data_IF_176110749554
#
_entry.id   IF_176110749554
#
_cell.length_a   1.000
_cell.length_b   1.000
_cell.length_c   1.000
_cell.angle_alpha   90.00
_cell.angle_beta   90.00
_cell.angle_gamma   90.00
#
_symmetry.space_group_name_H-M   'P 1'
#
loop_
_entity.id
_entity.type
_entity.pdbx_description
1 polymer ?
#
# COMPACT_ATOMS: atom_id res chain seq x y z
N UNK A 1 -24.11 -16.82 0.26
CA UNK A 1 -24.45 -18.03 -0.62
C UNK A 1 -22.97 -18.32 -1.43
N UNK A 2 -22.96 -19.54 -0.99
CA UNK A 2 -21.54 -19.98 -1.97
C UNK A 2 -21.88 -20.09 -3.35
N UNK A 3 -21.45 -19.15 -4.22
CA UNK A 3 -21.81 -19.70 -5.90
C UNK A 3 -21.06 -21.49 -6.30
N UNK A 4 -21.65 -22.51 -6.32
CA UNK A 4 -21.05 -23.58 -6.86
C UNK A 4 -20.87 -22.96 -8.15
N UNK A 5 -19.09 -22.97 -8.48
CA UNK A 5 -18.94 -23.00 -9.97
C UNK A 5 -18.62 -24.64 -10.31
N UNK A 6 -19.36 -24.90 -11.76
CA UNK A 6 -18.85 -26.05 -12.34
C UNK A 6 -18.07 -26.69 -12.01
N UNK A 7 -17.72 -27.82 -11.42
CA UNK A 7 -16.81 -28.17 -10.52
C UNK A 7 -15.65 -29.16 -11.08
N UNK A 8 -15.75 -29.39 -12.33
CA UNK A 8 -15.31 -30.14 -13.23
C UNK A 8 -13.93 -29.76 -14.09
N UNK A 9 -13.60 -28.12 -14.13
CA UNK A 9 -13.36 -27.23 -15.39
C UNK A 9 -12.38 -26.83 -14.79
N UNK A 10 -12.35 -26.47 -13.28
CA UNK A 10 -11.34 -25.59 -12.36
C UNK A 10 -10.42 -26.28 -11.50
N UNK A 11 -10.33 -27.54 -11.60
CA UNK A 11 -9.57 -28.15 -10.61
C UNK A 11 -7.99 -27.51 -10.27
N UNK A 12 -7.30 -26.60 -11.11
CA UNK A 12 -6.20 -25.92 -10.90
C UNK A 12 -6.08 -24.70 -11.80
N UNK A 13 -7.04 -23.55 -11.60
CA UNK A 13 -6.95 -22.18 -12.11
C UNK A 13 -7.34 -21.08 -11.58
N UNK A 14 -6.40 -20.33 -12.39
CA UNK A 14 -6.19 -18.69 -12.07
C UNK A 14 -6.81 -17.81 -12.75
N UNK A 15 -7.72 -17.17 -12.23
CA UNK A 15 -8.13 -16.25 -12.99
C UNK A 15 -8.29 -14.61 -12.97
N UNK A 16 -7.35 -13.90 -13.78
CA UNK A 16 -6.85 -12.95 -14.17
C UNK A 16 -7.39 -11.65 -14.03
N UNK A 17 -7.68 -10.81 -13.29
CA UNK A 17 -8.83 -9.85 -13.52
C UNK A 17 -7.78 -8.07 -13.36
N UNK A 18 -8.02 -7.27 -14.45
CA UNK A 18 -7.62 -6.20 -14.43
C UNK A 18 -8.84 -4.93 -14.63
N UNK A 19 -8.64 -3.95 -14.04
CA UNK A 19 -9.26 -2.73 -14.00
C UNK A 19 -8.50 -1.44 -14.06
N UNK A 20 -8.60 -0.41 -14.87
CA UNK A 20 -7.62 0.44 -15.14
C UNK A 20 -8.56 1.80 -14.43
N UNK A 21 -8.62 2.29 -13.65
CA UNK A 21 -9.40 3.73 -12.90
C UNK A 21 -9.42 4.83 -13.72
N UNK A 22 -9.93 5.65 -13.98
CA UNK A 22 -10.30 6.74 -14.72
C UNK A 22 -9.00 7.75 -14.54
N UNK A 23 -8.56 7.75 -12.81
CA UNK A 23 -7.37 8.47 -12.33
C UNK A 23 -5.69 7.47 -12.62
N UNK A 24 -4.90 7.64 -12.49
CA UNK A 24 -3.13 6.90 -12.51
C UNK A 24 -3.43 5.60 -11.74
N UNK A 25 -4.81 4.92 -11.16
CA UNK A 25 -4.83 3.86 -10.04
C UNK A 25 -5.63 2.52 -10.74
N UNK A 26 -4.52 1.77 -11.29
CA UNK A 26 -5.23 0.46 -11.51
C UNK A 26 -4.94 -0.48 -10.80
N UNK A 27 -5.98 -1.79 -10.84
CA UNK A 27 -5.65 -2.91 -10.27
C UNK A 27 -6.07 -4.72 -10.79
N UNK A 28 -4.61 -5.03 -10.78
CA UNK A 28 -4.66 -6.22 -10.47
C UNK A 28 -5.17 -7.23 -9.97
N UNK A 29 -5.77 -8.16 -10.26
CA UNK A 29 -6.23 -9.33 -8.97
C UNK A 29 -6.03 -10.68 -9.93
N UNK A 30 -5.64 -11.68 -8.80
CA UNK A 30 -5.70 -13.24 -9.70
C UNK A 30 -6.38 -13.79 -8.47
N UNK A 31 -7.34 -14.59 -9.09
CA UNK A 31 -8.71 -15.37 -8.01
C UNK A 31 -7.81 -16.84 -8.52
N UNK A 32 -7.41 -17.37 -7.37
CA UNK A 32 -7.36 -18.99 -6.95
C UNK A 32 -8.36 -19.97 -6.92
N UNK A 33 -9.13 -20.66 -8.07
CA UNK A 33 -9.54 -21.93 -7.86
C UNK A 33 -8.75 -23.12 -7.55
N UNK A 34 -9.00 -23.87 -6.52
CA UNK A 34 -8.79 -25.26 -6.54
C UNK A 34 -9.76 -26.04 -6.14
N UNK A 35 -10.09 -27.64 -6.75
CA UNK A 35 -11.17 -28.34 -6.92
C UNK A 35 -12.25 -27.70 -7.12
N UNK A 36 -12.29 -26.00 -7.91
CA UNK A 36 -13.94 -25.45 -8.27
C UNK A 36 -14.20 -24.50 -7.51
N UNK A 37 -13.63 -24.45 -6.22
CA UNK A 37 -14.25 -23.40 -5.67
C UNK A 37 -12.69 -22.57 -5.07
N UNK A 38 -13.54 -21.46 -4.87
CA UNK A 38 -12.20 -20.30 -4.91
C UNK A 38 -11.78 -20.42 -3.38
N UNK A 39 -10.22 -20.50 -3.76
CA UNK A 39 -8.94 -20.89 -2.42
C UNK A 39 -8.50 -19.87 -1.75
N UNK A 40 -8.16 -18.80 -3.07
CA UNK A 40 -7.48 -17.32 -2.22
C UNK A 40 -7.75 -16.12 -2.86
N UNK A 41 -7.83 -15.11 -2.88
CA UNK A 41 -7.45 -13.98 -3.73
C UNK A 41 -5.94 -13.27 -3.33
N UNK A 42 -5.23 -12.49 -4.66
CA UNK A 42 -4.27 -11.84 -4.56
C UNK A 42 -4.73 -10.72 -5.24
N UNK A 43 -4.40 -9.30 -4.82
CA UNK A 43 -4.59 -8.35 -5.23
C UNK A 43 -3.29 -7.40 -5.35
N UNK A 44 -2.93 -6.10 -6.35
CA UNK A 44 -2.10 -5.33 -6.02
C UNK A 44 -2.56 -4.58 -7.02
N UNK A 45 -2.64 -2.38 -6.30
CA UNK A 45 -2.74 -1.49 -6.69
C UNK A 45 -1.73 -1.29 -7.32
N UNK A 46 -1.43 -0.42 -8.60
CA UNK A 46 0.08 -0.18 -9.62
C UNK A 46 -0.78 1.25 -9.97
N UNK A 47 0.06 2.09 -9.83
CA UNK A 47 0.17 3.49 -10.81
C UNK A 47 0.51 2.82 -12.95
N UNK A 48 -0.37 3.21 -13.09
CA UNK A 48 0.02 3.20 -14.48
C UNK A 48 -0.51 4.78 -15.46
N UNK A 49 0.38 4.98 -16.36
CA UNK A 49 0.20 5.96 -17.24
C UNK A 49 -0.59 5.81 -18.05
N UNK A 50 -1.70 6.85 -18.24
CA UNK A 50 -2.96 6.56 -18.81
C UNK A 50 -2.49 6.24 -20.65
N UNK A 51 -1.58 6.43 -20.94
CA UNK A 51 -1.54 6.08 -22.66
C UNK A 51 -0.62 4.41 -22.77
N UNK A 52 -0.60 4.02 -21.81
CA UNK A 52 -0.05 2.24 -21.93
C UNK A 52 -1.01 1.85 -22.85
N UNK A 53 -0.52 0.91 -23.31
CA UNK A 53 -1.66 -0.30 -23.97
C UNK A 53 -1.83 -1.26 -22.82
N UNK A 54 -3.39 -1.65 -22.86
CA UNK A 54 -3.81 -2.88 -21.80
C UNK A 54 -2.90 -4.07 -21.79
N UNK A 55 -2.54 -4.43 -23.04
CA UNK A 55 -2.32 -5.98 -23.23
C UNK A 55 -0.88 -5.74 -22.54
N UNK A 56 -0.15 -4.73 -22.78
CA UNK A 56 1.21 -4.51 -22.73
C UNK A 56 1.14 -4.37 -21.03
N UNK A 57 0.73 -3.86 -19.81
CA UNK A 57 0.27 -3.73 -18.92
C UNK A 57 0.05 -4.83 -18.15
N UNK A 58 -0.48 -5.82 -18.67
CA UNK A 58 -1.17 -6.88 -18.57
C UNK A 58 -0.05 -8.42 -18.73
N UNK A 59 0.81 -8.48 -19.71
CA UNK A 59 1.61 -8.77 -19.82
C UNK A 59 2.62 -8.82 -18.92
N UNK A 60 3.36 -7.80 -18.47
CA UNK A 60 4.13 -7.52 -17.33
C UNK A 60 3.61 -7.60 -16.27
N UNK A 61 2.81 -7.67 -15.51
CA UNK A 61 2.31 -7.76 -14.21
C UNK A 61 1.61 -9.16 -14.25
N UNK A 62 1.26 -10.22 -15.41
CA UNK A 62 1.49 -11.36 -15.19
C UNK A 62 2.78 -12.27 -14.87
N UNK A 63 3.63 -11.62 -15.56
CA UNK A 63 5.11 -12.15 -16.07
C UNK A 63 6.04 -11.82 -14.55
N UNK A 64 5.60 -10.76 -14.03
CA UNK A 64 6.06 -10.22 -12.35
C UNK A 64 5.90 -11.24 -11.74
N UNK A 65 4.04 -11.26 -11.42
CA UNK A 65 3.62 -12.17 -11.05
C UNK A 65 4.24 -13.38 -10.21
N UNK A 66 3.69 -14.10 -11.91
CA UNK A 66 4.50 -16.06 -11.61
C UNK A 66 5.73 -16.27 -11.78
N UNK A 67 6.57 -14.93 -12.59
CA UNK A 67 8.20 -15.51 -12.24
C UNK A 67 8.73 -16.11 -11.43
N UNK A 68 8.59 -15.03 -9.92
CA UNK A 68 9.10 -15.25 -8.81
C UNK A 68 8.72 -16.88 -8.04
N UNK A 69 7.09 -17.23 -8.70
CA UNK A 69 6.97 -18.55 -7.66
C UNK A 69 6.98 -19.97 -8.37
N UNK A 70 7.46 -20.49 -7.35
CA UNK A 70 7.21 -22.00 -7.42
C UNK A 70 6.34 -22.65 -7.85
N UNK A 71 4.71 -22.14 -7.73
CA UNK A 71 3.70 -23.32 -7.89
C UNK A 71 2.82 -22.00 -8.28
N UNK A 72 2.43 -22.70 -10.41
CA UNK A 72 1.98 -22.24 -11.17
C UNK A 72 0.87 -23.02 -11.42
N UNK A 73 -0.32 -22.55 -11.64
CA UNK A 73 -1.16 -23.51 -12.31
C UNK A 73 -1.61 -23.82 -12.93
N UNK A 74 -2.27 -25.10 -14.16
CA UNK A 74 -2.35 -25.25 -15.41
C UNK A 74 -3.17 -24.55 -15.97
N UNK A 75 -3.93 -23.78 -15.62
CA UNK A 75 -4.51 -22.84 -16.12
C UNK A 75 -4.86 -20.98 -15.80
N UNK A 76 -4.46 -20.51 -16.13
CA UNK A 76 -4.52 -19.17 -15.96
C UNK A 76 -5.83 -18.61 -17.07
N UNK A 77 -6.65 -17.65 -16.97
CA UNK A 77 -7.50 -17.33 -17.68
C UNK A 77 -7.12 -15.85 -17.79
N UNK A 78 -7.18 -15.39 -18.67
CA UNK A 78 -6.56 -13.40 -18.85
C UNK A 78 -8.09 -12.83 -19.81
N UNK A 79 -7.94 -11.41 -18.82
CA UNK A 79 -9.15 -10.88 -19.60
C UNK A 79 -8.84 -9.95 -20.95
N UNK A 80 -7.76 -10.39 -21.33
CA UNK A 80 -7.40 -10.31 -22.79
C UNK A 80 -6.32 -10.88 -23.79
N UNK A 81 -6.29 -11.03 -24.53
CA UNK A 81 -5.16 -11.86 -25.20
C UNK A 81 -3.76 -10.82 -25.09
N UNK A 82 -2.83 -11.57 -24.89
CA UNK A 82 -1.41 -10.96 -24.80
C UNK A 82 -0.55 -11.64 -25.95
N UNK A 83 0.58 -10.40 -26.63
CA UNK A 83 1.33 -10.46 -27.57
C UNK A 83 2.34 -12.03 -27.50
N UNK A 84 2.42 -11.41 -26.13
CA UNK A 84 3.72 -12.79 -25.72
C UNK A 84 3.68 -13.88 -25.10
N UNK A 85 1.36 -14.22 -25.25
CA UNK A 85 1.29 -15.77 -25.02
C UNK A 85 2.23 -16.44 -24.83
N UNK A 86 2.47 -16.81 -25.97
CA UNK A 86 3.29 -18.14 -26.81
C UNK A 86 4.72 -18.65 -25.68
N UNK A 87 5.46 -16.74 -25.40
CA UNK A 87 6.44 -17.09 -25.04
C UNK A 87 6.14 -17.71 -23.27
N UNK A 88 5.22 -16.66 -22.68
CA UNK A 88 4.64 -16.93 -21.36
C UNK A 88 4.50 -18.46 -21.12
N UNK A 89 3.73 -19.22 -21.77
CA UNK A 89 2.88 -19.89 -21.79
C UNK A 89 4.21 -20.99 -21.43
N UNK A 90 5.41 -21.07 -22.36
CA UNK A 90 6.28 -21.96 -22.67
C UNK A 90 7.51 -21.13 -21.00
N UNK A 91 7.62 -20.15 -20.59
CA UNK A 91 8.26 -20.11 -19.45
C UNK A 91 7.73 -20.59 -18.46
N UNK A 92 6.35 -20.13 -18.28
CA UNK A 92 5.75 -21.02 -17.02
C UNK A 92 5.44 -22.11 -16.98
N UNK A 93 5.41 -23.27 -18.14
CA UNK A 93 5.74 -24.47 -18.28
C UNK A 93 6.71 -25.14 -18.03
N UNK A 94 7.93 -24.73 -18.07
CA UNK A 94 9.61 -25.03 -17.64
C UNK A 94 9.91 -24.68 -16.19
N UNK A 95 9.38 -23.62 -16.02
CA UNK A 95 9.39 -23.42 -14.64
C UNK A 95 8.07 -24.65 -13.43
N UNK A 96 7.00 -24.32 -14.20
CA UNK A 96 6.58 -25.36 -13.30
C UNK A 96 6.38 -26.70 -13.67
N UNK A 97 6.69 -27.33 -14.17
CA UNK A 97 7.64 -28.55 -14.56
C UNK A 97 6.34 -29.24 -15.29
N UNK A 98 5.13 -28.81 -15.39
CA UNK A 98 3.85 -29.42 -16.42
C UNK A 98 3.56 -28.28 -17.12
N UNK A 99 2.61 -28.65 -18.15
CA UNK A 99 1.94 -27.49 -19.24
C UNK A 99 1.32 -26.77 -18.61
N UNK A 100 1.22 -25.24 -18.73
CA UNK A 100 0.41 -23.92 -18.45
C UNK A 100 -0.12 -23.50 -19.39
N UNK A 101 -1.76 -23.44 -19.65
CA UNK A 101 -2.20 -22.93 -20.17
C UNK A 101 -2.93 -21.76 -20.29
N UNK A 102 -2.15 -20.17 -21.15
CA UNK A 102 -2.97 -18.73 -21.16
C UNK A 102 -4.27 -18.93 -21.53
N UNK A 103 -5.43 -18.44 -21.42
CA UNK A 103 -7.01 -18.78 -21.78
C UNK A 103 -7.50 -17.35 -22.17
N UNK A 104 -8.06 -16.88 -23.31
CA UNK A 104 -8.52 -15.69 -23.24
C UNK A 104 -10.20 -15.77 -23.62
N UNK A 105 -11.27 -16.32 -22.41
CA UNK A 105 -12.32 -17.00 -22.61
C UNK A 105 -12.97 -15.66 -22.98
N UNK A 106 -14.00 -16.18 -24.30
CA UNK A 106 -14.91 -15.26 -25.23
C UNK A 106 -16.39 -15.25 -24.67
N UNK A 107 -16.64 -16.11 -23.89
CA UNK A 107 -18.39 -16.93 -23.88
C UNK A 107 -18.16 -17.81 -22.80
N UNK A 108 -19.38 -18.16 -21.94
CA UNK A 108 -19.75 -18.94 -21.33
C UNK A 108 -18.81 -18.78 -19.54
N UNK A 109 -18.88 -20.18 -18.60
CA UNK A 109 -18.81 -19.84 -17.12
C UNK A 109 -16.50 -19.23 -17.03
N UNK A 110 -16.52 -19.46 -17.73
CA UNK A 110 -15.15 -19.21 -18.16
C UNK A 110 -14.73 -17.68 -18.16
N UNK A 111 -15.99 -16.76 -18.87
CA UNK A 111 -16.17 -15.12 -19.48
C UNK A 111 -16.73 -14.77 -17.65
N UNK A 112 -17.55 -15.70 -17.41
CA UNK A 112 -18.24 -15.13 -16.12
C UNK A 112 -17.10 -14.85 -14.96
N UNK A 113 -16.37 -16.18 -14.65
CA UNK A 113 -14.94 -16.03 -14.12
C UNK A 113 -14.21 -14.31 -13.93
N UNK A 114 -13.67 -14.14 -15.54
CA UNK A 114 -13.13 -13.00 -16.01
C UNK A 114 -13.85 -12.30 -15.71
N UNK A 115 -15.51 -11.89 -15.52
CA UNK A 115 -15.90 -10.84 -14.94
C UNK A 115 -15.86 -10.30 -13.75
N UNK A 116 -16.13 -11.47 -12.57
CA UNK A 116 -15.46 -11.44 -11.47
C UNK A 116 -14.38 -10.81 -10.97
N UNK A 117 -13.65 -11.46 -11.98
CA UNK A 117 -12.16 -11.13 -11.21
C UNK A 117 -12.13 -9.48 -11.70
N UNK A 118 -12.89 -9.01 -13.01
CA UNK A 118 -12.25 -7.22 -13.10
C UNK A 118 -13.51 -6.62 -11.99
N UNK A 119 -14.69 -7.05 -11.85
CA UNK A 119 -15.82 -6.33 -11.08
C UNK A 119 -14.72 -6.47 -10.03
N UNK A 120 -13.99 -7.38 -9.39
CA UNK A 120 -12.89 -7.33 -7.86
C UNK A 120 -12.10 -6.46 -8.12
N UNK A 121 -10.98 -6.20 -9.21
CA UNK A 121 -10.21 -5.28 -9.86
C UNK A 121 -10.91 -3.63 -9.57
N UNK A 122 -11.80 -3.63 -9.87
CA UNK A 122 -12.71 -2.52 -10.19
C UNK A 122 -13.18 -1.66 -8.30
N UNK A 123 -13.84 -2.76 -7.84
CA UNK A 123 -14.18 -2.42 -6.21
C UNK A 123 -12.86 -2.47 -5.32
N UNK A 124 -11.55 -2.81 -5.89
CA UNK A 124 -10.34 -1.83 -4.95
C UNK A 124 -9.61 -0.99 -5.32
N UNK A 125 -9.96 -0.96 -6.51
CA UNK A 125 -9.67 0.80 -6.92
C UNK A 125 -10.68 1.89 -6.58
N UNK A 126 -11.86 1.78 -6.24
CA UNK A 126 -13.25 2.62 -6.19
C UNK A 126 -12.44 2.69 -4.41
N UNK A 127 -12.51 1.43 -3.44
CA UNK A 127 -12.40 1.37 -1.87
C UNK A 127 -10.94 2.75 -1.64
N UNK A 128 -9.80 2.63 -2.95
CA UNK A 128 -8.74 3.15 -2.50
C UNK A 128 -9.13 4.75 -2.47
N UNK A 129 -9.92 4.67 -3.77
CA UNK A 129 -10.27 5.89 -4.34
C UNK A 129 -10.91 6.89 -3.16
N UNK A 130 -12.59 6.28 -2.64
CA UNK A 130 -12.65 6.77 -1.84
C UNK A 130 -11.73 7.00 -0.23
N UNK A 131 -10.87 6.10 0.17
CA UNK A 131 -10.06 6.26 1.36
C UNK A 131 -9.16 7.17 1.06
N UNK A 132 -8.36 7.89 -0.19
CA UNK A 132 -7.84 8.87 -0.08
C UNK A 132 -8.80 10.19 -0.21
N UNK A 133 -9.35 10.84 -0.97
CA UNK A 133 -10.63 11.21 -0.86
C UNK A 133 -10.99 11.76 0.70
N UNK A 134 -11.40 10.63 1.68
CA UNK A 134 -11.26 10.90 2.75
C UNK A 134 -10.34 11.39 3.82
N UNK A 135 -8.87 10.85 3.22
CA UNK A 135 -8.05 11.17 3.94
C UNK A 135 -7.60 12.69 3.44
N UNK A 136 -7.57 13.28 1.96
CA UNK A 136 -7.07 14.65 1.38
C UNK A 136 -8.67 15.39 2.44
N UNK A 137 -9.88 15.07 2.45
CA UNK A 137 -10.58 16.06 3.04
C UNK A 137 -10.26 16.12 4.51
N UNK A 138 -9.79 15.32 5.23
CA UNK A 138 -9.26 15.32 6.88
C UNK A 138 -8.37 16.37 6.55
N UNK A 139 -7.49 15.95 5.87
CA UNK A 139 -5.97 17.06 6.04
C UNK A 139 -6.50 17.81 5.75
N UNK A 140 -7.34 18.32 5.06
CA UNK A 140 -8.02 19.94 4.52
C UNK A 140 -8.86 20.45 5.92
N UNK A 141 -9.62 19.55 6.43
CA UNK A 141 -10.42 20.39 7.53
C UNK A 141 -9.45 20.48 8.81
N UNK A 142 -8.19 19.43 8.94
CA UNK A 142 -7.14 19.92 9.69
C UNK A 142 -6.81 21.18 9.56
N UNK A 143 -6.31 21.72 8.57
CA UNK A 143 -5.38 22.85 7.98
C UNK A 143 -6.07 23.55 8.14
N UNK A 144 -8.23 23.88 8.20
CA UNK A 144 -8.49 24.87 8.31
C UNK A 144 -8.93 25.64 9.93
N UNK A 145 -8.77 24.32 10.45
CA UNK A 145 -9.22 24.18 11.89
C UNK A 145 -8.05 24.67 12.57
N UNK A 146 -6.75 24.62 12.54
CA UNK A 146 -5.51 25.04 13.05
C UNK A 146 -4.98 26.24 12.38
N UNK A 147 -5.82 26.95 11.34
CA UNK A 147 -5.72 28.05 10.53
C UNK A 147 -4.29 28.42 9.37
N UNK A 148 -4.10 26.92 9.00
CA UNK A 148 -2.89 26.72 8.38
C UNK A 148 -2.69 27.16 6.29
N UNK A 149 -1.84 27.47 6.05
CA UNK A 149 -2.17 27.87 4.52
C UNK A 149 -2.36 26.95 3.72
N UNK A 150 -2.11 25.85 3.75
CA UNK A 150 -1.90 24.85 3.23
C UNK A 150 -2.23 23.57 4.30
N UNK A 151 -3.00 22.59 3.66
CA UNK A 151 -2.79 20.78 4.54
C UNK A 151 -1.69 20.53 4.58
N UNK A 152 -1.75 20.41 5.59
CA UNK A 152 0.07 19.83 6.56
C UNK A 152 -0.03 18.55 5.68
N UNK A 153 0.93 18.44 4.90
CA UNK A 153 1.85 17.00 4.15
C UNK A 153 2.33 16.14 5.67
N UNK A 154 3.42 16.55 6.07
CA UNK A 154 4.17 15.72 7.13
C UNK A 154 3.75 16.27 8.56
N UNK A 155 3.66 15.47 9.63
CA UNK A 155 2.90 15.31 10.63
C UNK A 155 3.85 15.02 11.52
N UNK A 156 4.77 15.63 13.02
CA UNK A 156 5.43 14.96 13.13
C UNK A 156 4.75 14.99 15.02
N UNK A 157 4.03 13.92 15.21
CA UNK A 157 4.02 13.74 16.68
C UNK A 157 4.68 13.23 17.77
N UNK A 158 5.33 13.89 19.30
CA UNK A 158 5.74 13.84 20.17
C UNK A 158 5.45 13.48 21.79
N UNK A 159 6.21 12.03 21.63
CA UNK A 159 5.19 11.71 23.39
C UNK A 159 6.66 11.27 24.37
N UNK A 160 6.35 12.14 25.46
CA UNK A 160 7.47 11.50 26.48
C UNK A 160 6.77 10.61 27.58
N UNK A 161 7.98 9.70 27.39
CA UNK A 161 7.65 8.52 28.70
C UNK A 161 8.59 8.29 29.08
N UNK A 162 8.29 8.13 30.76
CA UNK A 162 9.34 7.80 31.80
C UNK A 162 9.16 6.43 32.54
N UNK A 163 10.64 5.47 31.54
CA UNK A 163 10.20 4.50 32.19
C UNK A 163 11.59 4.48 33.28
N UNK A 164 11.02 4.40 34.42
CA UNK A 164 11.65 3.66 35.33
C UNK A 164 12.53 5.15 36.36
N UNK A 165 13.00 5.21 36.87
CA UNK A 165 13.98 6.08 38.07
C UNK A 165 15.04 7.60 37.10
N UNK A 166 15.59 6.60 35.88
CA UNK A 166 16.90 7.14 35.42
C UNK A 166 16.61 7.44 33.70
N UNK A 167 15.64 6.55 33.46
CA UNK A 167 15.27 6.67 31.46
C UNK A 167 13.80 6.96 31.04
N UNK A 168 14.42 8.87 30.61
CA UNK A 168 13.51 9.52 30.24
C UNK A 168 13.44 9.23 28.81
N UNK A 169 12.49 8.68 27.68
CA UNK A 169 12.71 8.32 26.57
C UNK A 169 11.51 8.97 25.70
N UNK A 170 11.85 10.38 24.50
CA UNK A 170 11.13 10.08 23.41
C UNK A 170 10.51 9.78 22.52
N UNK A 171 9.59 9.66 22.35
CA UNK A 171 9.14 8.91 20.10
C UNK A 171 8.34 10.25 19.79
N UNK A 172 8.90 9.66 18.29
CA UNK A 172 8.27 10.66 17.11
C UNK A 172 7.53 9.72 16.60
N UNK A 173 6.47 9.84 16.19
CA UNK A 173 5.99 9.33 15.33
C UNK A 173 5.79 9.83 14.29
N UNK A 174 5.54 9.53 12.89
CA UNK A 174 5.16 10.23 11.71
C UNK A 174 4.62 9.81 10.83
N UNK A 175 3.70 11.08 10.32
CA UNK A 175 2.56 10.55 9.06
C UNK A 175 3.03 11.76 8.18
N UNK A 176 2.34 11.23 6.34
CA UNK A 176 3.06 12.09 5.45
C UNK A 176 1.64 11.45 4.83
N UNK A 177 0.65 12.41 4.42
CA UNK A 177 -0.89 12.72 3.71
C UNK A 177 -1.73 11.44 4.48
N UNK A 178 -1.69 11.86 5.90
CA UNK A 178 -2.50 11.55 6.46
C UNK A 178 -2.23 9.44 6.69
N UNK A 179 -0.96 9.16 6.61
CA UNK A 179 -0.50 7.85 6.68
C UNK A 179 0.64 7.72 6.92
N UNK A 180 1.16 6.57 8.01
CA UNK A 180 2.02 6.31 9.02
C UNK A 180 3.35 6.21 8.65
N UNK A 181 4.40 6.80 8.55
CA UNK A 181 5.65 6.51 7.77
C UNK A 181 6.54 6.25 8.93
N UNK A 182 6.44 4.77 9.10
CA UNK A 182 7.25 4.03 10.27
C UNK A 182 8.94 3.68 9.95
N UNK A 183 9.28 4.31 8.84
CA UNK A 183 10.60 4.42 8.88
C UNK A 183 11.33 5.41 9.21
N UNK A 184 10.55 6.91 9.44
CA UNK A 184 10.60 7.99 9.85
C UNK A 184 10.87 8.07 11.25
N UNK A 185 9.79 6.86 12.07
CA UNK A 185 9.68 6.85 14.23
C UNK A 185 11.48 6.62 14.44
N UNK A 186 11.70 7.82 15.14
CA UNK A 186 12.55 7.74 16.34
C UNK A 186 12.12 7.92 17.50
N UNK A 187 13.24 7.37 18.34
CA UNK A 187 13.29 7.53 19.88
C UNK A 187 14.99 8.11 20.01
N UNK A 188 14.40 9.21 21.20
CA UNK A 188 15.43 9.93 22.02
C UNK A 188 15.71 9.71 23.05
N UNK A 189 16.82 9.51 23.42
CA UNK A 189 17.07 8.59 24.59
C UNK A 189 17.49 10.25 25.46
N UNK A 190 16.91 10.55 26.43
CA UNK A 190 17.11 11.86 27.45
C UNK A 190 18.08 11.64 28.02
N UNK A 191 18.96 12.78 28.21
CA UNK A 191 20.52 12.89 29.26
C UNK A 191 20.47 13.67 30.28
N UNK A 192 21.20 13.90 31.30
CA UNK A 192 21.22 14.54 32.19
C UNK A 192 19.69 15.76 32.58
N UNK A 193 18.94 15.03 33.09
CA UNK A 193 17.83 15.43 33.40
C UNK A 193 17.56 15.74 35.05
N UNK A 194 17.52 16.43 35.56
CA UNK A 194 17.59 16.83 36.76
C UNK A 194 16.28 16.75 37.59
N UNK A 195 15.62 15.45 37.22
CA UNK A 195 13.93 14.71 37.55
C UNK A 195 13.28 14.71 36.27
N UNK A 196 11.90 14.41 36.60
CA UNK A 196 10.92 14.33 35.16
C UNK A 196 10.41 15.99 35.19
N UNK A 197 11.15 16.64 33.79
CA UNK A 197 10.81 17.78 33.70
C UNK A 197 10.31 17.39 32.24
N UNK A 198 8.73 17.41 32.18
CA UNK A 198 8.46 16.83 30.63
C UNK A 198 8.93 18.62 29.43
N UNK A 199 8.84 19.38 30.48
CA UNK A 199 9.02 20.41 29.79
C UNK A 199 10.29 20.88 28.79
N UNK A 200 11.58 20.30 29.88
CA UNK A 200 12.62 20.15 29.62
C UNK A 200 13.01 19.30 28.62
N UNK A 201 12.75 18.17 28.93
CA UNK A 201 12.58 16.95 28.02
C UNK A 201 12.24 17.09 26.46
N UNK A 202 10.93 17.56 26.58
CA UNK A 202 10.33 18.04 25.06
C UNK A 202 11.69 19.07 23.98
N UNK A 203 11.91 20.19 24.84
CA UNK A 203 12.63 21.14 24.75
C UNK A 203 14.19 20.73 23.96
N UNK A 204 14.55 19.51 24.74
CA UNK A 204 15.85 19.03 24.33
C UNK A 204 15.76 17.84 22.86
N UNK A 205 14.30 17.60 23.11
CA UNK A 205 13.89 16.72 22.21
C UNK A 205 13.70 17.07 20.63
N UNK A 206 13.15 18.67 20.59
CA UNK A 206 13.06 19.12 19.19
C UNK A 206 14.34 20.14 18.91
N UNK A 207 15.28 20.47 20.18
CA UNK A 207 16.35 21.01 19.59
C UNK A 207 17.05 20.07 19.06
N UNK A 208 17.42 19.19 19.34
CA UNK A 208 18.17 17.78 18.89
C UNK A 208 17.65 17.68 17.32
N UNK A 209 16.08 17.21 17.31
CA UNK A 209 15.47 17.09 15.73
C UNK A 209 15.49 18.27 14.78
N UNK A 210 15.65 19.33 15.06
CA UNK A 210 15.53 20.54 14.53
C UNK A 210 17.68 20.94 13.73
N UNK A 211 17.81 20.48 14.96
CA UNK A 211 19.46 20.81 14.53
C UNK A 211 20.37 19.60 13.72
N UNK A 212 19.94 18.50 13.74
CA UNK A 212 20.07 17.76 12.76
C UNK A 212 19.38 17.67 10.97
N UNK A 213 18.20 19.01 11.07
CA UNK A 213 17.61 18.96 9.95
C UNK A 213 18.61 20.17 9.64
N UNK A 214 19.18 20.92 10.05
CA UNK A 214 20.58 22.13 10.29
C UNK A 214 21.39 21.57 9.58
N UNK A 215 21.76 20.32 10.20
CA UNK A 215 23.29 19.71 9.92
C UNK A 215 23.04 19.31 8.57
N UNK A 216 21.60 19.16 8.16
CA UNK A 216 22.44 18.34 6.69
C UNK A 216 22.13 16.49 7.28
N UNK A 217 21.86 16.04 8.18
CA UNK A 217 21.18 14.89 8.50
C UNK A 217 20.34 14.22 7.55
N UNK A 218 20.39 13.38 6.77
CA UNK A 218 19.29 13.02 5.61
C UNK A 218 18.08 12.23 6.23
N UNK A 219 18.81 11.57 7.24
CA UNK A 219 17.28 10.90 8.13
C UNK A 219 16.58 12.14 8.63
N UNK A 220 16.36 12.95 8.90
CA UNK A 220 15.64 14.32 9.22
C UNK A 220 15.36 15.44 8.31
N UNK A 221 16.08 15.42 7.27
CA UNK A 221 15.87 16.19 5.40
C UNK A 221 14.63 16.82 5.69
N UNK A 222 13.64 15.90 6.23
CA UNK A 222 12.06 16.76 5.65
C UNK A 222 11.78 17.03 6.97
N UNK A 223 11.33 18.87 6.71
CA UNK A 223 10.55 19.58 7.75
C UNK A 223 9.25 19.34 7.66
N UNK A 224 8.99 18.93 9.15
CA UNK A 224 7.20 18.88 9.23
C UNK A 224 6.72 20.18 9.58
N UNK A 225 5.17 19.91 8.77
CA UNK A 225 4.53 21.51 8.23
C UNK A 225 3.46 21.35 9.76
N UNK A 226 3.34 20.60 10.42
CA UNK A 226 2.44 20.36 11.89
C UNK A 226 3.50 19.72 12.63
N UNK A 227 3.63 20.03 13.97
CA UNK A 227 4.39 19.21 15.44
C UNK A 227 3.12 19.03 16.10
N UNK A 228 2.29 17.96 16.69
CA UNK A 228 1.21 17.71 18.02
C UNK A 228 2.31 17.38 18.54
N UNK A 229 2.23 17.62 19.93
CA UNK A 229 2.75 17.84 21.19
C UNK A 229 1.91 17.39 22.16
N UNK A 230 1.90 15.94 23.28
CA UNK A 230 1.17 15.77 24.41
C UNK A 230 1.61 16.92 25.12
N UNK A 231 0.40 17.69 25.43
CA UNK A 231 1.04 18.63 26.85
C UNK A 231 0.31 19.50 26.58
N UNK A 232 -0.39 20.87 27.50
CA UNK A 232 -0.50 22.20 27.86
C UNK A 232 -0.23 23.18 26.92
N UNK A 233 -0.36 24.22 26.56
CA UNK A 233 -0.10 25.41 26.17
C UNK A 233 1.03 25.42 26.76
N UNK A 234 1.79 25.48 27.51
CA UNK A 234 3.38 25.91 28.36
C UNK A 234 3.98 25.13 27.32
N UNK A 235 3.59 23.74 27.11
CA UNK A 235 4.62 22.97 25.84
C UNK A 235 5.07 23.21 24.83
N UNK A 236 3.84 24.27 24.56
CA UNK A 236 4.12 24.82 22.97
C UNK A 236 4.67 25.80 23.15
N UNK A 237 5.16 26.72 24.09
CA UNK A 237 5.76 27.97 24.30
C UNK A 237 7.86 27.79 24.75
N UNK A 238 8.10 26.22 24.38
CA UNK A 238 9.05 25.95 24.71
C UNK A 238 9.94 25.66 23.44
#
# INVERSE_FOLDING_TARGET
>A
KRQKVVAGSLADTDVVGFFQGEATKSCFVVLHFAGGDLAAKDWELIDTPMEEDRADILSALVRQYYAPRGQIPKQILLPCALEDEVPLMRLFSEQAGHRVELLTPQRGAKMDLIRLANKNAAEEVERWTTREERQSKLMELLGRMLGLEAPPRRIESYDISNQGADDIVASMVVYVNARPLKRDYRRFKLKDMDGPDDYASMDQVLRRRFQRYLDGDEKFADKPDLLLIDGGVNHANV
#
